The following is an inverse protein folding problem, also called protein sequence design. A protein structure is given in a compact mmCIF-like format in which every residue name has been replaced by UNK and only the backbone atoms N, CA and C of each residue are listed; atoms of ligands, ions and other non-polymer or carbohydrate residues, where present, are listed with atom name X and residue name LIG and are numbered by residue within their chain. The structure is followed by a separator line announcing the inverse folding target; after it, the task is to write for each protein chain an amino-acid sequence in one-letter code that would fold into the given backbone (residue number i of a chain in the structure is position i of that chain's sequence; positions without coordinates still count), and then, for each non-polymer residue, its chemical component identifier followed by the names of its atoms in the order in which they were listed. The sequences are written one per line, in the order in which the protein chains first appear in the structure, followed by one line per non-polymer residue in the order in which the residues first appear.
data_IF_573651686049
#
_entry.id   IF_573651686049
#
_cell.length_a   1.000
_cell.length_b   1.000
_cell.length_c   1.000
_cell.angle_alpha   90.00
_cell.angle_beta   90.00
_cell.angle_gamma   90.00
#
_symmetry.space_group_name_H-M   'P 1'
#
loop_
_entity.id
_entity.type
_entity.pdbx_description
1 polymer ?
#
# COMPACT_ATOMS: atom_id res chain seq x y z
N UNK A 1 -5.26 18.55 1.66
CA UNK A 1 -4.17 19.80 1.12
C UNK A 1 -4.47 20.24 -0.45
N UNK A 2 -4.98 21.38 -0.40
CA UNK A 2 -5.93 21.91 -1.57
C UNK A 2 -4.58 22.30 -2.56
N UNK A 3 -4.41 22.04 -3.64
CA UNK A 3 -3.49 22.69 -4.72
C UNK A 3 -4.18 23.18 -5.88
N UNK A 4 -3.81 24.62 -5.80
CA UNK A 4 -4.05 25.71 -6.53
C UNK A 4 -3.46 25.51 -7.74
N UNK A 5 -3.60 25.28 -9.02
CA UNK A 5 -2.94 25.34 -10.78
C UNK A 5 -3.00 27.14 -10.82
N UNK A 6 -1.80 27.00 -10.77
CA UNK A 6 -1.24 28.63 -11.44
C UNK A 6 -0.70 28.66 -12.74
N UNK A 7 -1.80 28.75 -14.02
CA UNK A 7 -1.63 29.56 -15.37
C UNK A 7 -0.33 30.91 -15.51
N UNK A 8 0.44 30.95 -15.73
CA UNK A 8 1.09 31.98 -16.36
C UNK A 8 1.02 32.22 -18.11
N UNK A 9 0.72 32.73 -18.49
CA UNK A 9 0.81 33.48 -20.41
C UNK A 9 1.23 35.21 -19.91
N UNK A 10 2.20 35.33 -20.51
CA UNK A 10 2.52 36.61 -20.95
C UNK A 10 4.18 36.53 -21.87
N UNK A 11 4.14 37.32 -22.91
CA UNK A 11 3.74 38.16 -23.81
C UNK A 11 4.93 38.33 -24.63
N UNK A 12 4.12 38.77 -25.83
CA UNK A 12 5.27 39.41 -26.94
C UNK A 12 5.93 40.40 -26.94
N UNK A 13 7.28 40.45 -27.77
CA UNK A 13 7.34 40.60 -29.40
C UNK A 13 9.21 40.86 -29.21
N UNK A 14 9.10 40.48 -30.96
CA UNK A 14 10.39 41.30 -31.39
C UNK A 14 11.14 39.99 -32.64
N UNK A 15 10.59 40.57 -33.67
CA UNK A 15 10.90 40.08 -34.93
C UNK A 15 12.18 40.31 -35.53
N UNK A 16 13.41 40.05 -35.89
CA UNK A 16 14.19 40.21 -36.43
C UNK A 16 15.00 38.85 -37.28
N UNK A 17 15.15 38.90 -38.55
CA UNK A 17 15.27 37.68 -39.42
C UNK A 17 17.09 37.75 -39.84
N UNK A 18 17.85 37.22 -39.82
CA UNK A 18 18.62 36.57 -40.81
C UNK A 18 18.92 35.08 -40.31
N UNK A 19 18.74 34.81 -41.78
CA UNK A 19 19.23 33.74 -42.79
C UNK A 19 20.78 32.89 -42.27
N UNK A 20 20.57 31.48 -41.79
CA UNK A 20 21.63 30.61 -42.33
C UNK A 20 20.75 29.28 -41.66
N UNK A 21 21.35 28.17 -42.53
CA UNK A 21 20.70 26.97 -42.68
C UNK A 21 20.88 25.81 -41.54
N UNK A 22 19.99 25.53 -41.51
CA UNK A 22 19.91 23.50 -40.88
C UNK A 22 21.04 23.24 -40.22
N UNK A 23 20.51 23.32 -38.46
CA UNK A 23 20.52 21.98 -37.87
C UNK A 23 19.90 22.54 -36.78
N UNK A 24 18.22 21.56 -37.17
CA UNK A 24 17.40 21.12 -36.09
C UNK A 24 18.44 19.85 -35.70
N UNK A 25 18.64 19.65 -34.41
CA UNK A 25 19.26 18.40 -34.06
C UNK A 25 17.78 18.69 -33.11
N UNK A 26 16.57 17.87 -33.55
CA UNK A 26 15.58 17.10 -32.97
C UNK A 26 16.43 16.05 -32.16
N UNK A 27 17.00 16.39 -30.54
CA UNK A 27 16.80 15.36 -30.05
C UNK A 27 15.69 14.59 -29.96
N UNK A 28 15.59 13.55 -30.77
CA UNK A 28 14.49 12.80 -30.32
C UNK A 28 15.61 12.02 -29.22
N UNK A 29 15.37 12.10 -28.19
CA UNK A 29 15.45 11.27 -26.81
C UNK A 29 14.88 9.64 -26.96
N UNK A 30 15.18 8.86 -28.21
CA UNK A 30 15.01 7.69 -28.35
C UNK A 30 15.43 7.36 -26.86
N UNK A 31 14.27 7.11 -25.75
CA UNK A 31 14.02 6.14 -25.07
C UNK A 31 14.46 4.75 -25.76
N UNK A 32 15.29 4.15 -25.39
CA UNK A 32 15.66 2.53 -25.69
C UNK A 32 14.92 1.91 -25.22
N UNK A 33 14.07 1.30 -25.87
CA UNK A 33 13.58 -0.44 -25.34
C UNK A 33 13.83 -0.76 -24.18
N UNK A 34 15.28 -1.35 -24.25
CA UNK A 34 15.81 -1.68 -23.13
C UNK A 34 15.42 -1.32 -21.90
N UNK A 35 15.49 0.22 -21.70
CA UNK A 35 15.87 1.02 -20.35
C UNK A 35 14.22 1.10 -19.53
N UNK A 36 13.53 0.96 -20.87
CA UNK A 36 11.99 1.12 -20.01
C UNK A 36 12.02 -0.05 -19.70
N UNK A 37 11.85 -1.41 -20.31
CA UNK A 37 11.85 -2.20 -19.89
C UNK A 37 12.52 -3.06 -18.30
N UNK A 38 13.67 -2.85 -18.02
CA UNK A 38 14.31 -3.39 -17.19
C UNK A 38 14.25 -2.24 -15.65
N UNK A 39 13.76 -1.11 -16.35
CA UNK A 39 13.11 -0.54 -14.93
C UNK A 39 11.84 -0.57 -14.45
N UNK A 40 10.98 -0.98 -15.54
CA UNK A 40 9.41 -1.57 -15.27
C UNK A 40 9.92 -3.11 -14.07
N UNK A 41 10.81 -3.85 -14.53
CA UNK A 41 10.73 -5.10 -13.85
C UNK A 41 11.39 -4.58 -12.33
N UNK A 42 11.96 -4.18 -12.26
CA UNK A 42 12.65 -3.72 -11.13
C UNK A 42 11.68 -2.87 -9.96
N UNK A 43 10.79 -2.54 -10.53
CA UNK A 43 9.48 -1.54 -9.72
C UNK A 43 8.42 -2.94 -9.96
N UNK A 44 8.34 -3.57 -10.27
CA UNK A 44 7.40 -4.69 -10.31
C UNK A 44 7.99 -5.61 -9.56
N UNK A 45 9.52 -6.19 -9.08
CA UNK A 45 10.00 -6.66 -8.06
C UNK A 45 9.98 -6.28 -6.44
N UNK A 46 10.43 -4.69 -6.48
CA UNK A 46 10.25 -3.70 -5.46
C UNK A 46 8.61 -4.17 -4.65
N UNK A 47 7.83 -3.76 -5.27
CA UNK A 47 6.44 -3.63 -5.17
C UNK A 47 5.88 -5.19 -4.80
N UNK A 48 6.03 -6.33 -4.96
CA UNK A 48 5.91 -7.98 -5.17
C UNK A 48 6.58 -7.67 -3.56
N UNK A 49 7.74 -7.07 -3.18
CA UNK A 49 8.24 -6.96 -2.15
C UNK A 49 7.53 -6.76 -0.81
N UNK A 50 7.07 -5.42 -1.54
CA UNK A 50 6.61 -4.24 -0.60
C UNK A 50 4.82 -4.52 -0.17
N UNK A 51 4.08 -5.94 -0.81
CA UNK A 51 3.01 -6.64 -0.71
C UNK A 51 3.68 -7.85 0.21
N UNK A 52 4.24 -8.38 -0.05
CA UNK A 52 4.68 -9.45 0.75
C UNK A 52 5.03 -8.69 2.56
N UNK A 53 5.67 -7.54 2.85
CA UNK A 53 5.60 -6.81 3.90
C UNK A 53 3.91 -6.30 4.45
N UNK A 54 3.86 -5.60 4.10
CA UNK A 54 2.41 -5.51 4.16
C UNK A 54 1.45 -6.47 4.44
N UNK A 55 1.30 -8.13 4.21
CA UNK A 55 0.85 -9.05 4.38
C UNK A 55 1.47 -9.47 5.63
N UNK A 56 2.94 -9.35 5.48
CA UNK A 56 3.65 -9.55 6.97
C UNK A 56 2.62 -8.73 8.56
N UNK A 57 3.10 -7.63 7.94
CA UNK A 57 2.41 -6.46 9.26
C UNK A 57 1.21 -6.82 9.62
N UNK A 58 0.00 -6.84 8.26
CA UNK A 58 -1.18 -7.17 8.88
C UNK A 58 -1.32 -8.68 9.36
N UNK A 59 -0.95 -10.17 9.00
CA UNK A 59 -0.98 -10.40 9.98
C UNK A 59 -0.23 -10.25 11.44
N UNK A 60 0.33 -9.47 11.99
CA UNK A 60 0.90 -9.02 13.24
C UNK A 60 -0.29 -8.02 14.04
N UNK A 61 -0.90 -6.90 13.15
CA UNK A 61 -2.26 -6.58 13.32
C UNK A 61 -3.46 -7.18 14.06
N UNK A 62 -3.72 -8.11 12.75
CA UNK A 62 -4.38 -9.06 13.50
C UNK A 62 -4.30 -10.07 14.79
N UNK A 63 -3.22 -10.93 14.51
CA UNK A 63 -3.09 -11.10 15.70
C UNK A 63 -2.90 -10.41 17.52
N UNK A 64 -2.23 -8.64 17.12
CA UNK A 64 -2.15 -7.99 18.28
C UNK A 64 -3.50 -7.48 18.43
N UNK A 65 -4.37 -7.15 17.79
CA UNK A 65 -5.70 -7.21 18.09
C UNK A 65 -6.57 -7.99 18.63
N UNK A 66 -7.13 -9.11 18.35
CA UNK A 66 -7.52 -9.95 18.58
C UNK A 66 -7.20 -10.84 19.82
N UNK A 67 -5.79 -10.07 20.25
CA UNK A 67 -5.42 -10.47 21.24
C UNK A 67 -6.04 -9.48 22.43
N UNK A 68 -5.89 -7.87 22.04
CA UNK A 68 -6.17 -7.21 22.50
C UNK A 68 -7.84 -6.82 23.09
N UNK A 69 -8.78 -7.22 22.05
CA UNK A 69 -10.12 -7.96 22.12
C UNK A 69 -10.52 -8.68 23.26
N UNK A 70 -9.92 -9.95 23.41
CA UNK A 70 -9.96 -10.97 24.18
C UNK A 70 -9.82 -10.27 26.02
N UNK A 71 -8.53 -9.09 26.12
CA UNK A 71 -8.49 -9.10 27.49
C UNK A 71 -9.76 -7.62 27.49
N UNK A 72 -9.73 -6.99 26.48
CA UNK A 72 -10.77 -6.32 26.60
C UNK A 72 -12.24 -6.87 27.00
N UNK A 73 -12.97 -7.78 26.61
CA UNK A 73 -14.20 -8.84 26.38
C UNK A 73 -14.17 -9.34 28.02
N UNK A 74 -12.85 -9.75 28.67
CA UNK A 74 -12.97 -10.07 29.73
C UNK A 74 -12.50 -9.40 30.64
N UNK A 75 -12.39 -8.10 30.55
CA UNK A 75 -11.82 -7.27 31.71
C UNK A 75 -10.99 -7.27 32.16
N UNK A 76 -9.99 -7.78 31.43
CA UNK A 76 -8.66 -8.24 31.85
C UNK A 76 -7.69 -7.24 31.27
N UNK A 77 -6.23 -7.11 32.55
CA UNK A 77 -5.41 -5.80 31.77
C UNK A 77 -6.11 -4.78 32.62
N UNK A 78 -4.84 -3.56 32.80
CA UNK A 78 -5.38 -2.07 33.16
C UNK A 78 -4.94 -1.45 32.17
N UNK A 79 -5.23 -0.29 32.30
CA UNK A 79 -5.83 0.27 30.96
C UNK A 79 -4.19 0.79 30.60
N UNK A 80 -3.04 0.65 31.42
CA UNK A 80 -1.42 1.06 31.16
C UNK A 80 -1.02 -0.15 29.86
N UNK A 81 -1.35 -1.22 30.14
CA UNK A 81 -1.48 -2.75 29.43
C UNK A 81 -2.02 -2.58 27.94
N UNK A 82 -3.33 -1.88 27.90
CA UNK A 82 -4.07 -1.51 26.94
C UNK A 82 -3.82 -0.37 25.92
N UNK A 83 -3.40 0.69 26.19
CA UNK A 83 -2.42 1.51 26.05
C UNK A 83 -1.16 1.19 25.04
N UNK A 84 -0.14 0.08 25.98
CA UNK A 84 0.63 -0.41 25.22
C UNK A 84 0.44 -1.09 24.02
N UNK A 85 -0.33 -2.09 23.86
CA UNK A 85 -0.98 -3.01 22.77
C UNK A 85 -1.61 -2.15 22.37
N UNK A 86 -2.40 -1.04 21.76
CA UNK A 86 -2.92 -0.09 21.18
C UNK A 86 -1.63 0.73 20.50
N UNK A 87 -0.50 1.01 20.99
CA UNK A 87 0.79 1.63 20.79
C UNK A 87 1.53 0.52 19.40
N UNK A 88 2.00 -0.79 20.01
CA UNK A 88 2.46 -1.20 19.26
C UNK A 88 1.38 -1.56 17.81
N UNK A 89 0.02 -1.89 18.19
CA UNK A 89 -0.67 -1.73 16.67
C UNK A 89 -0.78 -0.44 16.00
N UNK A 90 -0.69 0.70 16.49
CA UNK A 90 -0.47 1.84 15.89
C UNK A 90 0.88 2.05 14.71
N UNK A 91 2.14 1.64 15.99
CA UNK A 91 3.45 1.14 14.87
C UNK A 91 3.32 0.71 14.04
N UNK A 92 2.95 -0.71 13.73
CA UNK A 92 2.51 -1.52 13.03
C UNK A 92 1.86 -1.02 11.67
N UNK A 93 0.77 -0.37 11.58
CA UNK A 93 -0.30 0.49 10.94
C UNK A 93 0.80 1.66 10.05
N UNK A 94 1.43 2.24 11.00
CA UNK A 94 2.44 3.58 10.37
C UNK A 94 3.53 2.27 9.60
N UNK A 95 4.03 1.68 9.94
CA UNK A 95 5.10 0.82 9.06
C UNK A 95 4.13 0.08 8.08
N UNK A 96 3.40 -0.46 8.00
CA UNK A 96 2.12 -0.55 6.67
C UNK A 96 1.97 0.29 5.68
N UNK A 97 1.41 1.79 6.11
CA UNK A 97 1.25 3.18 5.70
C UNK A 97 2.06 3.37 4.78
N UNK A 98 3.26 3.28 5.23
CA UNK A 98 4.68 3.72 4.48
C UNK A 98 5.05 2.80 3.17
N UNK A 99 4.66 1.47 3.28
CA UNK A 99 4.72 0.57 2.69
C UNK A 99 3.65 0.95 1.33
N UNK A 100 2.39 0.60 1.88
CA UNK A 100 1.25 1.28 0.59
C UNK A 100 1.31 3.09 0.32
N UNK A 101 2.27 3.77 0.84
CA UNK A 101 2.41 5.19 0.24
C UNK A 101 3.93 4.66 -1.08
N UNK A 102 4.65 3.96 -0.56
CA UNK A 102 5.47 3.19 -1.77
C UNK A 102 4.80 3.03 -2.52
N UNK A 103 3.81 2.08 -2.86
CA UNK A 103 3.59 0.98 -3.73
C UNK A 103 2.37 2.27 -4.53
N UNK A 104 1.80 3.30 -3.80
CA UNK A 104 0.43 4.32 -4.48
C UNK A 104 2.20 5.41 -5.94
N UNK A 105 3.20 5.50 -4.75
CA UNK A 105 4.23 6.76 -5.85
C UNK A 105 4.94 6.11 -6.83
N UNK A 106 4.83 4.50 -7.11
CA UNK A 106 5.50 3.74 -8.39
C UNK A 106 3.68 3.19 -9.05
N UNK A 107 2.72 3.73 -8.58
CA UNK A 107 1.24 2.72 -9.10
C UNK A 107 1.40 2.79 -10.71
N UNK A 108 1.84 3.69 -11.49
CA UNK A 108 1.89 3.84 -12.60
C UNK A 108 3.06 3.07 -13.39
N UNK A 109 4.13 2.32 -12.59
CA UNK A 109 4.50 0.99 -12.89
C UNK A 109 4.53 -0.44 -12.33
N UNK A 110 3.31 -0.32 -12.06
CA UNK A 110 3.05 -1.59 -11.38
C UNK A 110 2.23 -2.63 -12.43
N UNK A 111 2.47 -4.02 -12.09
CA UNK A 111 2.27 -4.59 -12.90
C UNK A 111 0.14 -4.59 -12.65
N UNK A 112 -0.87 -4.91 -13.76
CA UNK A 112 -1.88 -4.64 -13.40
C UNK A 112 -2.60 -5.28 -12.22
N UNK A 113 -2.18 -7.02 -11.99
CA UNK A 113 -2.62 -7.54 -10.75
C UNK A 113 -2.16 -6.81 -9.30
N UNK A 114 -0.73 -6.19 -9.21
CA UNK A 114 -0.43 -5.46 -8.25
C UNK A 114 -1.34 -3.73 -8.19
N UNK A 115 -1.70 -3.25 -8.93
CA UNK A 115 -2.34 -2.31 -8.98
C UNK A 115 -3.70 -2.35 -8.55
N UNK A 116 -4.37 -3.60 -9.17
CA UNK A 116 -5.35 -3.97 -8.09
C UNK A 116 -5.33 -4.34 -6.97
N UNK A 117 -4.14 -4.90 -6.87
CA UNK A 117 -3.85 -5.47 -5.35
C UNK A 117 -4.00 -3.92 -3.65
N UNK A 118 -3.53 -2.90 -4.59
CA UNK A 118 -3.06 -1.73 -4.02
C UNK A 118 -4.65 -1.66 -3.79
N UNK A 119 -5.63 -1.36 -4.91
CA UNK A 119 -6.72 -0.36 -4.52
C UNK A 119 -8.16 -1.12 -4.19
N UNK A 120 -7.63 -2.46 -3.61
CA UNK A 120 -8.30 -3.51 -2.35
C UNK A 120 -7.62 -3.07 -0.76
N UNK A 121 -5.95 -2.71 -0.82
CA UNK A 121 -5.88 -3.04 0.43
C UNK A 121 -5.97 -1.59 1.29
N UNK A 122 -5.58 -0.56 0.51
CA UNK A 122 -5.37 0.88 0.47
C UNK A 122 -6.73 1.49 1.55
N UNK A 123 -7.90 1.06 1.23
CA UNK A 123 -9.00 1.65 2.21
C UNK A 123 -9.49 0.69 3.26
N UNK A 124 -9.11 -0.52 2.82
CA UNK A 124 -9.07 -1.45 4.60
C UNK A 124 -7.56 -1.27 5.23
N UNK A 125 -6.42 -0.65 4.55
CA UNK A 125 -6.06 0.19 5.87
C UNK A 125 -6.14 1.82 6.44
N UNK A 126 -6.44 2.36 5.63
CA UNK A 126 -7.37 3.32 6.06
C UNK A 126 -8.48 3.23 7.25
N UNK A 127 -9.72 2.07 7.02
CA UNK A 127 -10.41 1.69 8.09
C UNK A 127 -9.66 1.57 9.68
N UNK A 128 -8.91 0.65 9.45
CA UNK A 128 -8.08 0.26 10.31
C UNK A 128 -7.35 1.20 11.21
N UNK A 129 -7.14 2.55 10.66
CA UNK A 129 -6.17 3.21 11.32
C UNK A 129 -7.15 4.41 11.55
N UNK A 130 -8.33 4.19 11.08
CA UNK A 130 -9.14 5.13 12.11
C UNK A 130 -9.93 4.21 13.38
N UNK A 131 -10.13 3.23 13.33
CA UNK A 131 -10.21 2.08 14.28
C UNK A 131 -9.20 2.27 15.16
N UNK A 132 -8.02 2.64 15.19
CA UNK A 132 -6.93 1.98 15.96
C UNK A 132 -6.97 3.74 17.02
N UNK A 133 -7.36 4.60 16.16
CA UNK A 133 -7.52 6.19 16.74
C UNK A 133 -8.50 6.21 17.44
N UNK A 134 -9.35 5.86 16.91
CA UNK A 134 -10.69 5.97 18.30
C UNK A 134 -10.14 5.14 19.22
N UNK A 135 -10.14 4.32 19.06
CA UNK A 135 -9.79 3.01 19.98
C UNK A 135 -8.87 4.09 21.22
N UNK A 136 -7.14 4.44 20.47
CA UNK A 136 -6.85 5.17 21.73
C UNK A 136 -7.34 6.67 21.91
N UNK A 137 -8.62 6.91 21.51
CA UNK A 137 -9.03 8.22 21.81
C UNK A 137 -10.42 7.73 22.82
N UNK A 138 -10.99 6.75 22.37
CA UNK A 138 -12.02 6.02 24.00
C UNK A 138 -10.77 5.78 25.26
N UNK A 139 -9.72 4.98 25.18
CA UNK A 139 -8.91 4.79 26.37
C UNK A 139 -8.61 6.08 27.19
N UNK A 140 -8.35 7.31 26.50
CA UNK A 140 -7.66 8.38 27.05
C UNK A 140 -8.93 8.54 27.77
N UNK A 141 -10.03 8.75 27.26
CA UNK A 141 -10.97 9.49 27.99
C UNK A 141 -11.83 8.61 28.93
N UNK A 142 -11.78 6.73 28.77
CA UNK A 142 -12.31 6.09 29.41
C UNK A 142 -12.08 4.92 30.26
N UNK A 143 -10.59 5.48 30.98
CA UNK A 143 -9.83 4.30 31.40
C UNK A 143 -10.35 3.37 31.70
N UNK A 144 -11.92 3.71 32.75
CA UNK A 144 -11.93 2.29 33.88
C UNK A 144 -13.28 1.86 32.57
N UNK A 145 -13.62 1.59 31.30
CA UNK A 145 -14.50 1.23 30.56
C UNK A 145 -14.13 0.78 29.52
N UNK A 146 -13.11 0.19 29.35
CA UNK A 146 -12.75 -0.77 28.32
C UNK A 146 -13.57 -2.00 27.83
N UNK A 147 -14.15 -2.49 28.79
CA UNK A 147 -15.16 -4.17 28.46
C UNK A 147 -16.48 -3.16 27.62
N UNK A 148 -16.67 -2.20 27.60
CA UNK A 148 -17.48 -1.51 26.91
C UNK A 148 -17.46 -1.86 25.56
N UNK A 149 -18.78 -2.30 24.97
CA UNK A 149 -19.24 -2.31 23.40
C UNK A 149 -18.17 -1.40 22.57
N UNK A 150 -18.69 0.04 23.36
CA UNK A 150 -18.11 1.11 22.37
C UNK A 150 -16.18 1.00 21.95
N UNK A 151 -15.82 0.64 22.93
CA UNK A 151 -14.26 0.01 22.71
C UNK A 151 -13.83 -1.54 22.04
N UNK A 152 -14.75 -2.23 22.41
CA UNK A 152 -14.38 -3.33 22.35
C UNK A 152 -14.59 -3.59 20.66
N UNK A 153 -15.69 -3.02 20.08
CA UNK A 153 -16.47 -2.96 19.02
C UNK A 153 -15.07 -2.37 17.90
N UNK A 154 -14.85 -1.29 18.06
CA UNK A 154 -13.61 -0.84 17.68
C UNK A 154 -12.21 -1.86 17.43
N UNK A 155 -11.64 -2.51 18.57
CA UNK A 155 -10.80 -3.43 18.36
C UNK A 155 -11.12 -4.63 17.65
N UNK A 156 -12.38 -5.42 17.55
CA UNK A 156 -12.82 -6.16 16.72
C UNK A 156 -12.86 -5.91 14.98
N UNK A 157 -13.21 -4.52 14.92
CA UNK A 157 -13.41 -3.95 13.51
C UNK A 157 -11.49 -4.26 13.15
N UNK A 158 -10.96 -3.68 14.29
CA UNK A 158 -9.39 -3.32 13.62
C UNK A 158 -8.75 -4.85 13.24
N UNK A 159 -9.36 -5.98 13.98
CA UNK A 159 -8.91 -7.32 13.56
C UNK A 159 -9.11 -7.95 12.14
N UNK A 160 -10.67 -7.61 11.79
CA UNK A 160 -11.26 -7.74 10.68
C UNK A 160 -10.90 -6.80 9.43
N UNK A 161 -10.32 -5.53 9.71
CA UNK A 161 -10.04 -5.39 8.77
C UNK A 161 -8.33 -5.54 8.53
N UNK A 162 -7.47 -6.32 9.25
CA UNK A 162 -5.97 -6.53 9.23
C UNK A 162 -6.42 -7.40 8.88
N UNK A 163 -7.43 -8.58 8.84
CA UNK A 163 -7.55 -10.05 8.38
C UNK A 163 -7.60 -9.83 6.79
N UNK A 164 -8.48 -8.99 6.38
CA UNK A 164 -9.05 -8.68 4.82
C UNK A 164 -8.01 -8.22 4.39
N UNK A 165 -7.08 -7.19 4.83
CA UNK A 165 -5.46 -6.78 3.69
C UNK A 165 -4.87 -8.10 3.99
N UNK A 166 -4.81 -8.70 5.10
CA UNK A 166 -3.92 -10.14 4.80
C UNK A 166 -4.14 -11.21 3.76
N UNK A 167 -5.69 -11.42 3.92
CA UNK A 167 -6.50 -12.31 3.01
C UNK A 167 -6.15 -11.65 1.48
N UNK A 168 -6.34 -10.41 1.21
CA UNK A 168 -6.58 -9.48 -0.27
C UNK A 168 -5.13 -9.99 -0.80
N UNK A 169 -4.13 -9.22 0.12
CA UNK A 169 -2.91 -9.37 -0.19
C UNK A 169 -1.81 -11.27 -0.69
N UNK A 170 -2.34 -11.73 0.26
CA UNK A 170 -2.26 -13.62 -0.01
C UNK A 170 -2.79 -14.00 -1.35
N UNK A 171 -3.85 -13.82 -1.28
CA UNK A 171 -4.77 -14.08 -3.21
C UNK A 171 -3.96 -13.51 -4.16
N UNK A 172 -3.78 -12.32 -3.97
CA UNK A 172 -2.57 -11.63 -5.19
C UNK A 172 -1.53 -11.88 -5.51
N UNK A 173 -1.00 -12.60 -4.06
CA UNK A 173 0.47 -13.01 -4.46
C UNK A 173 0.28 -15.00 -5.18
N UNK A 174 -0.49 -15.27 -4.42
CA UNK A 174 -0.59 -16.64 -4.61
C UNK A 174 -1.44 -16.61 -6.61
N UNK A 175 -1.76 -15.46 -7.14
CA UNK A 175 -2.47 -15.45 -8.39
C UNK A 175 -1.08 -15.49 -9.31
N UNK A 176 -0.31 -14.55 -8.52
CA UNK A 176 1.05 -14.35 -9.22
C UNK A 176 1.89 -15.30 -9.42
N UNK A 177 1.80 -16.23 -8.24
CA UNK A 177 2.80 -17.76 -8.41
C UNK A 177 2.09 -18.26 -9.43
N UNK A 178 0.48 -18.82 -9.32
CA UNK A 178 0.09 -19.47 -10.47
C UNK A 178 0.58 -18.75 -12.16
N UNK A 179 0.60 -17.48 -12.46
CA UNK A 179 0.65 -16.85 -13.78
C UNK A 179 2.20 -17.53 -13.61
N UNK A 180 3.17 -17.38 -12.68
CA UNK A 180 4.76 -17.45 -12.89
C UNK A 180 4.44 -19.09 -13.38
N UNK A 181 3.61 -20.20 -12.77
CA UNK A 181 3.71 -21.22 -13.11
C UNK A 181 3.11 -21.77 -14.25
N UNK A 182 2.33 -21.13 -15.07
CA UNK A 182 1.72 -21.34 -16.21
C UNK A 182 2.83 -21.36 -17.33
N UNK A 183 3.47 -19.49 -17.11
CA UNK A 183 4.60 -19.47 -18.16
C UNK A 183 5.54 -20.31 -18.63
N UNK A 184 6.02 -20.87 -16.99
CA UNK A 184 6.95 -22.06 -17.14
C UNK A 184 6.59 -23.58 -17.78
N UNK A 185 5.55 -23.80 -17.55
CA UNK A 185 4.52 -24.75 -18.61
C UNK A 185 4.40 -25.18 -19.63
N UNK A 186 3.77 -23.52 -20.07
CA UNK A 186 3.97 -23.58 -21.35
C UNK A 186 5.59 -23.40 -22.49
N UNK A 187 6.75 -23.03 -21.81
CA UNK A 187 7.35 -22.57 -21.99
C UNK A 187 8.32 -24.45 -22.11
N UNK A 188 8.08 -25.16 -21.31
CA UNK A 188 8.50 -26.77 -21.83
C UNK A 188 7.52 -27.68 -22.69
N UNK A 189 6.12 -27.14 -23.15
CA UNK A 189 5.55 -27.65 -24.02
C UNK A 189 5.94 -27.18 -25.32
N UNK A 190 6.69 -25.83 -25.65
CA UNK A 190 6.87 -25.07 -26.69
C UNK A 190 8.43 -26.19 -27.09
N UNK A 191 9.16 -26.15 -26.11
CA UNK A 191 10.41 -27.09 -26.03
C UNK A 191 10.67 -28.31 -26.64
N UNK A 192 9.68 -29.05 -25.67
CA UNK A 192 9.18 -30.30 -26.05
C UNK A 192 8.57 -30.87 -27.46
N UNK A 193 7.89 -30.06 -28.14
CA UNK A 193 6.79 -30.16 -29.33
C UNK A 193 7.85 -29.89 -30.61
N UNK A 194 9.21 -29.31 -30.29
CA UNK A 194 9.92 -29.18 -31.33
C UNK A 194 11.06 -29.68 -31.89
#
# INVERSE_FOLDING_TARGET
MRLTLRKTICGTIGAWLLIAPLFVSTLKAEVRPSDTATSNWAYTEEASGLLKEVRSLSAQLADDAHELEMYAGRNQLDWRSHAFQLNQIRDHINAMGEKLERLQEIRGMLAPWQREAVDRVVPNAQELAAHAEAAIAYLNEQQDRLWMPAYVDRISAMTDHAEEIKSSVTAFLDYAKALDRLKQLESQLEISGA
#
